data_IF_937268386985
#
_entry.id   IF_937268386985
#
_cell.length_a   1.000
_cell.length_b   1.000
_cell.length_c   1.000
_cell.angle_alpha   90.00
_cell.angle_beta   90.00
_cell.angle_gamma   90.00
#
_symmetry.space_group_name_H-M   'P 1'
#
loop_
_entity.id
_entity.type
_entity.pdbx_description
1 polymer ?
#
# COMPACT_ATOMS: atom_id res chain seq x y z
N UNK A 1 14.19 -19.09 21.56
CA UNK A 1 13.14 -18.42 21.71
C UNK A 1 12.68 -17.18 20.17
N UNK A 2 12.11 -17.59 19.11
CA UNK A 2 12.37 -16.28 17.96
C UNK A 2 11.49 -15.32 18.24
N UNK A 3 12.18 -14.36 18.52
CA UNK A 3 11.65 -12.80 18.63
C UNK A 3 11.33 -11.92 17.40
N UNK A 4 9.45 -12.28 17.16
CA UNK A 4 9.46 -11.47 16.18
C UNK A 4 9.83 -10.11 15.73
N UNK A 5 11.09 -9.67 15.22
CA UNK A 5 11.54 -8.50 15.05
C UNK A 5 10.50 -7.67 14.44
N UNK A 6 10.08 -6.56 14.58
CA UNK A 6 8.96 -5.60 13.84
C UNK A 6 9.80 -4.93 13.50
N UNK A 7 10.71 -4.90 12.49
CA UNK A 7 11.45 -4.24 11.73
C UNK A 7 10.57 -2.63 11.18
N UNK A 8 10.15 -2.43 12.34
CA UNK A 8 9.61 -0.91 11.77
C UNK A 8 10.34 -0.12 11.00
N UNK A 9 10.96 -0.08 10.05
CA UNK A 9 11.79 0.68 9.42
C UNK A 9 11.00 2.49 9.26
N UNK A 10 11.99 2.85 10.23
CA UNK A 10 11.20 4.23 10.42
C UNK A 10 11.78 5.42 8.88
N UNK A 11 10.68 5.97 8.33
CA UNK A 11 10.71 6.32 7.29
C UNK A 11 10.41 8.19 7.95
N UNK A 12 11.49 9.09 8.36
CA UNK A 12 11.08 10.20 8.29
C UNK A 12 10.98 11.32 7.08
N UNK A 13 9.73 11.61 7.09
CA UNK A 13 9.48 12.27 5.70
C UNK A 13 8.75 11.64 4.37
N UNK A 14 8.58 10.50 4.89
CA UNK A 14 7.39 10.12 3.95
C UNK A 14 6.42 10.96 3.50
N UNK A 15 5.43 11.26 4.25
CA UNK A 15 4.47 12.44 4.16
C UNK A 15 4.68 13.51 3.02
N UNK A 16 5.86 14.10 3.26
CA UNK A 16 6.56 14.61 2.49
C UNK A 16 7.40 14.48 1.11
N UNK A 17 7.26 13.11 0.91
CA UNK A 17 7.70 12.68 0.11
C UNK A 17 6.72 11.97 -0.90
N UNK A 18 5.53 11.05 -0.72
CA UNK A 18 4.29 11.12 -0.79
C UNK A 18 3.73 12.53 -1.65
N UNK A 19 3.59 13.37 -0.86
CA UNK A 19 3.00 14.85 -1.18
C UNK A 19 4.13 15.66 -2.26
N UNK A 20 5.39 15.30 -2.37
CA UNK A 20 5.96 15.87 -3.38
C UNK A 20 6.12 15.29 -4.71
N UNK A 21 5.84 13.86 -4.53
CA UNK A 21 5.49 13.01 -6.17
C UNK A 21 4.23 12.88 -6.41
N UNK A 22 2.58 13.06 -5.53
CA UNK A 22 1.40 13.14 -5.93
C UNK A 22 1.24 14.83 -6.57
N UNK A 23 2.31 15.63 -6.11
CA UNK A 23 2.13 17.04 -7.01
C UNK A 23 3.25 17.12 -7.82
N UNK A 24 4.00 16.38 -8.27
CA UNK A 24 4.89 16.09 -9.69
C UNK A 24 4.23 15.50 -10.37
N UNK A 25 2.93 14.34 -9.96
CA UNK A 25 2.08 13.44 -10.71
C UNK A 25 1.50 15.17 -10.93
N UNK A 26 0.83 15.78 -12.68
CA UNK A 26 0.43 16.14 -12.89
C UNK A 26 -1.23 15.81 -13.41
N UNK A 27 -2.14 16.19 -11.98
CA UNK A 27 -3.96 15.61 -12.06
C UNK A 27 -4.25 15.70 -13.57
N UNK A 28 -4.18 14.55 -14.57
CA UNK A 28 -5.03 14.34 -15.72
C UNK A 28 -6.16 13.36 -15.23
N UNK A 29 -7.36 14.32 -15.68
CA UNK A 29 -8.92 14.04 -15.35
C UNK A 29 -9.49 13.57 -14.30
N UNK A 30 -9.09 14.21 -12.99
CA UNK A 30 -9.63 13.67 -12.08
C UNK A 30 -9.64 12.39 -11.46
N UNK A 31 -8.81 11.88 -11.75
CA UNK A 31 -8.00 10.33 -11.52
C UNK A 31 -7.64 10.22 -9.97
N UNK A 32 -8.36 9.08 -9.34
CA UNK A 32 -7.40 8.77 -8.03
C UNK A 32 -6.43 7.81 -8.31
N UNK A 33 -5.31 8.01 -7.34
CA UNK A 33 -3.78 7.65 -7.60
C UNK A 33 -3.74 6.47 -6.12
N UNK A 34 -3.22 4.84 -5.88
CA UNK A 34 -3.55 3.94 -5.40
C UNK A 34 -1.39 4.24 -5.64
N UNK A 35 -1.11 4.83 -4.11
CA UNK A 35 0.27 4.44 -4.24
C UNK A 35 0.69 3.99 -3.23
N UNK A 36 1.47 2.86 -3.19
CA UNK A 36 1.86 1.78 -2.62
C UNK A 36 3.70 1.83 -2.39
N UNK A 37 4.26 2.05 -1.34
CA UNK A 37 5.54 2.35 -0.62
C UNK A 37 5.71 1.29 -0.34
N UNK A 38 7.39 0.61 -0.51
CA UNK A 38 8.02 -0.18 -0.01
C UNK A 38 9.02 0.74 1.23
N UNK A 39 8.66 0.16 2.60
CA UNK A 39 9.26 0.81 3.65
C UNK A 39 10.73 0.41 3.64
N UNK A 40 11.40 -0.58 2.71
CA UNK A 40 12.67 -1.44 2.71
C UNK A 40 13.32 -0.43 1.91
N UNK A 41 13.56 -0.85 0.56
CA UNK A 41 13.89 -0.10 -0.35
C UNK A 41 13.61 1.27 -0.73
N UNK A 42 12.43 2.06 -0.18
CA UNK A 42 11.92 3.16 -0.56
C UNK A 42 11.48 3.20 -2.20
N UNK A 43 11.08 2.52 -2.77
CA UNK A 43 10.41 2.07 -3.89
C UNK A 43 8.84 2.34 -3.81
N UNK A 44 8.46 3.45 -4.68
CA UNK A 44 7.02 3.65 -4.91
C UNK A 44 6.22 3.17 -6.20
N UNK A 45 5.69 2.56 -6.37
CA UNK A 45 4.95 1.83 -7.00
C UNK A 45 3.26 2.78 -6.95
N UNK A 46 3.02 3.63 -8.38
CA UNK A 46 1.93 4.46 -8.69
C UNK A 46 0.88 3.98 -9.28
N UNK A 47 -0.49 3.30 -8.65
CA UNK A 47 -1.30 3.20 -9.58
C UNK A 47 -2.27 4.21 -10.07
N UNK A 48 -2.93 4.25 -11.24
CA UNK A 48 -3.92 5.25 -11.44
C UNK A 48 -5.43 4.09 -11.37
N UNK A 49 -6.54 4.60 -10.64
CA UNK A 49 -7.60 4.31 -10.27
C UNK A 49 -8.62 5.27 -10.69
N UNK A 50 -9.92 4.23 -11.07
CA UNK A 50 -10.84 5.44 -11.48
C UNK A 50 -12.26 5.39 -10.56
N UNK A 51 -11.57 4.20 -9.12
CA UNK A 51 -12.89 4.47 -8.50
C UNK A 51 -11.71 4.19 -7.51
N UNK A 52 -12.57 4.22 -5.73
CA UNK A 52 -11.76 4.25 -4.37
C UNK A 52 -12.48 3.28 -3.79
N UNK A 53 -13.37 1.96 -4.18
CA UNK A 53 -13.62 0.81 -3.86
C UNK A 53 -12.96 0.35 -3.29
N UNK A 54 -13.47 -0.49 -1.98
CA UNK A 54 -12.53 -1.48 -1.15
C UNK A 54 -12.55 -3.16 -2.22
N UNK A 55 -13.32 -3.52 -2.98
CA UNK A 55 -13.28 -4.22 -4.00
C UNK A 55 -11.79 -3.89 -4.94
N UNK A 56 -11.95 -3.21 -5.73
CA UNK A 56 -11.30 -2.97 -6.45
C UNK A 56 -9.18 -2.47 -5.82
N UNK A 57 -9.13 -1.81 -4.69
CA UNK A 57 -8.10 -2.07 -4.07
C UNK A 57 -7.76 -3.03 -3.20
N UNK A 58 -8.23 -4.30 -3.23
CA UNK A 58 -8.11 -5.69 -2.58
C UNK A 58 -7.64 -5.90 -4.08
N UNK A 59 -7.92 -6.02 -5.34
CA UNK A 59 -8.18 -6.23 -6.84
C UNK A 59 -6.11 -5.72 -6.53
N UNK A 60 -5.83 -4.81 -6.85
CA UNK A 60 -4.47 -4.38 -7.17
C UNK A 60 -3.71 -4.43 -5.87
N UNK A 61 -4.25 -4.55 -4.66
CA UNK A 61 -3.21 -5.12 -3.63
C UNK A 61 -2.92 -6.75 -3.88
N UNK A 62 -4.01 -7.55 -4.46
CA UNK A 62 -3.70 -9.47 -4.88
C UNK A 62 -2.56 -8.75 -6.07
N UNK A 63 -2.56 -7.94 -6.92
CA UNK A 63 -1.32 -7.82 -8.12
C UNK A 63 -0.11 -7.72 -7.91
N UNK A 64 -0.28 -6.86 -6.74
CA UNK A 64 1.06 -6.21 -6.39
C UNK A 64 1.66 -7.18 -5.36
N UNK A 65 0.82 -7.72 -4.33
CA UNK A 65 1.33 -8.55 -3.97
C UNK A 65 1.96 -9.91 -4.10
N UNK A 66 1.59 -10.22 -5.44
CA UNK A 66 1.89 -11.53 -6.22
C UNK A 66 3.08 -11.11 -6.93
N UNK A 67 3.74 -9.94 -7.26
CA UNK A 67 4.97 -9.46 -7.54
C UNK A 67 5.93 -9.31 -6.65
N UNK A 68 5.53 -8.70 -4.93
CA UNK A 68 6.35 -8.23 -4.31
C UNK A 68 6.11 -9.06 -2.96
N UNK A 69 6.66 -10.57 -3.84
CA UNK A 69 6.67 -11.86 -2.63
C UNK A 69 6.96 -12.17 -1.10
N UNK A 70 7.39 -10.62 -0.77
CA UNK A 70 7.50 -10.77 0.86
C UNK A 70 6.69 -9.77 1.84
N UNK A 71 6.06 -8.77 0.67
CA UNK A 71 5.32 -8.27 2.00
C UNK A 71 4.09 -8.49 2.81
N UNK A 72 4.45 -8.47 3.91
CA UNK A 72 3.87 -8.97 5.29
C UNK A 72 2.84 -8.11 6.35
N UNK A 73 3.22 -7.06 6.02
CA UNK A 73 2.46 -5.82 6.50
C UNK A 73 2.24 -5.06 5.62
N UNK A 74 1.03 -4.35 5.79
CA UNK A 74 0.28 -3.36 5.51
C UNK A 74 -0.44 -2.05 6.28
N UNK A 75 0.57 -1.02 6.10
CA UNK A 75 -0.89 -0.09 7.12
C UNK A 75 -0.90 1.05 6.04
N UNK A 76 -2.28 1.47 7.03
CA UNK A 76 -2.66 2.80 6.11
C UNK A 76 -4.13 2.82 7.12
N UNK A 77 -4.78 3.98 7.29
CA UNK A 77 -5.69 4.35 7.62
C UNK A 77 -7.04 4.39 6.91
N UNK A 78 -7.13 4.15 5.68
CA UNK A 78 -8.02 3.58 4.52
C UNK A 78 -8.69 2.43 4.95
N UNK A 79 -7.87 1.18 5.63
CA UNK A 79 -7.87 0.23 5.36
C UNK A 79 -8.32 -1.00 6.82
N UNK A 80 -10.03 -0.48 6.17
CA UNK A 80 -10.54 -1.06 6.88
C UNK A 80 -12.25 -1.94 7.06
N UNK A 81 -12.04 -2.40 5.45
CA UNK A 81 -13.05 -2.70 4.69
C UNK A 81 -13.35 -4.80 5.76
N UNK A 82 -14.46 -5.03 5.06
CA UNK A 82 -14.40 -6.66 5.37
C UNK A 82 -13.58 -6.84 4.37
N UNK A 83 -13.59 -6.53 2.93
CA UNK A 83 -13.09 -7.67 1.98
C UNK A 83 -11.48 -7.58 2.12
N UNK A 84 -10.68 -6.30 2.85
CA UNK A 84 -9.53 -6.21 3.26
C UNK A 84 -8.96 -6.91 4.07
N UNK A 85 -10.30 -7.50 5.30
CA UNK A 85 -10.06 -8.51 6.38
C UNK A 85 -9.67 -9.60 6.05
N UNK A 86 -10.82 -10.20 5.01
CA UNK A 86 -10.58 -11.47 4.01
C UNK A 86 -9.34 -11.57 3.11
N UNK A 87 -8.77 -10.24 2.83
CA UNK A 87 -7.61 -10.64 1.79
C UNK A 87 -5.96 -10.59 3.02
N UNK A 88 -6.56 -9.73 4.34
CA UNK A 88 -5.43 -9.85 5.14
C UNK A 88 -5.33 -11.32 5.56
N UNK A 89 -6.51 -12.45 5.92
CA UNK A 89 -6.96 -13.60 6.38
C UNK A 89 -6.27 -14.56 5.08
N UNK A 90 -6.38 -14.68 3.78
CA UNK A 90 -6.17 -15.42 3.16
C UNK A 90 -4.27 -15.20 2.49
N UNK A 91 -3.84 -14.20 2.61
CA UNK A 91 -2.15 -14.08 2.24
C UNK A 91 -1.44 -13.99 3.23
N UNK A 92 -2.03 -13.96 4.49
CA UNK A 92 -1.19 -14.03 6.06
C UNK A 92 -0.71 -12.81 5.94
N UNK A 93 -1.42 -11.25 5.61
CA UNK A 93 -1.19 -10.26 6.11
C UNK A 93 -1.56 -9.54 7.16
N UNK A 94 -0.83 -8.60 7.93
CA UNK A 94 -0.87 -7.89 9.13
C UNK A 94 -1.29 -7.29 8.67
N UNK A 95 -2.37 -6.52 9.52
CA UNK A 95 -2.64 -5.03 9.50
C UNK A 95 -2.11 -4.33 10.90
#
# INVERSE_FOLDING_TARGET
>A
MKTLTRSYVYWPGVEKHIKELVQSCQPINNQYYFIIVDAYSKWSEVIMMDHTTSCYTVLQLTRIFCHLRHARNIGGRGFTSADFALFCQQYGVHH
#
